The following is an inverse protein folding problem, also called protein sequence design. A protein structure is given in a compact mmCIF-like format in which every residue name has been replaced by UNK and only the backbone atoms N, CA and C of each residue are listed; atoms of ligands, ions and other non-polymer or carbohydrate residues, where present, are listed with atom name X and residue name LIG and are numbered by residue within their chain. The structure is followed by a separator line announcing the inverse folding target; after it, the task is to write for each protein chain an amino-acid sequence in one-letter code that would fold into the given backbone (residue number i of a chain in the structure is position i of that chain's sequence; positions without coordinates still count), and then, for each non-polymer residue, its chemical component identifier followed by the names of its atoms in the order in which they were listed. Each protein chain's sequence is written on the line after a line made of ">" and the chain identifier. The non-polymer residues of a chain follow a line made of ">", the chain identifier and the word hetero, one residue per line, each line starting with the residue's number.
data_IF_804333762070
#
_entry.id   IF_804333762070
#
_cell.length_a   1.000
_cell.length_b   1.000
_cell.length_c   1.000
_cell.angle_alpha   90.00
_cell.angle_beta   90.00
_cell.angle_gamma   90.00
#
_symmetry.space_group_name_H-M   'P 1'
#
loop_
_entity.id
_entity.type
_entity.pdbx_description
1 polymer ?
#
# COMPACT_ATOMS: atom_id res chain seq x y z
N UNK A 1 15.63 33.49 12.62
CA UNK A 1 16.85 32.94 11.49
C UNK A 1 16.90 34.10 10.60
N UNK A 2 15.78 33.28 9.59
CA UNK A 2 15.65 34.34 8.22
C UNK A 2 15.17 35.71 8.62
N UNK A 3 13.97 36.05 9.92
CA UNK A 3 14.04 37.48 9.94
C UNK A 3 14.76 38.18 10.51
N UNK A 4 16.23 37.79 11.08
CA UNK A 4 17.49 38.99 11.46
C UNK A 4 18.36 39.04 10.34
N UNK A 5 17.93 38.24 8.92
CA UNK A 5 18.74 38.26 7.57
C UNK A 5 18.47 39.85 7.32
N UNK A 6 19.56 40.50 6.54
CA UNK A 6 19.23 41.48 6.00
C UNK A 6 19.10 41.30 4.42
N UNK A 7 19.33 39.87 3.84
CA UNK A 7 19.74 39.82 2.69
C UNK A 7 17.90 38.89 2.11
N UNK A 8 17.47 39.75 1.39
CA UNK A 8 16.29 39.73 0.74
C UNK A 8 15.91 38.73 0.25
N UNK A 9 16.98 38.03 -0.80
CA UNK A 9 17.01 37.15 -1.34
C UNK A 9 16.65 35.68 -0.17
N UNK A 10 17.49 35.49 0.74
CA UNK A 10 16.92 34.30 1.60
C UNK A 10 15.97 34.25 2.00
N UNK A 11 15.36 35.62 2.55
CA UNK A 11 13.92 35.47 3.08
C UNK A 11 12.65 35.31 1.45
N UNK A 12 13.05 35.04 0.59
CA UNK A 12 12.60 35.46 -0.72
C UNK A 12 12.17 33.52 -0.68
N UNK A 13 13.62 33.23 -0.70
CA UNK A 13 14.20 31.24 -0.79
C UNK A 13 13.56 30.72 0.12
N UNK A 14 12.93 31.21 1.57
CA UNK A 14 12.67 30.54 2.43
C UNK A 14 11.53 30.50 2.40
N UNK A 15 10.45 31.16 2.08
CA UNK A 15 8.89 31.05 1.28
C UNK A 15 8.89 30.45 0.27
N UNK A 16 9.36 30.20 -0.75
CA UNK A 16 9.07 29.31 -2.03
C UNK A 16 8.55 28.24 -2.38
N UNK A 17 9.41 27.28 -1.58
CA UNK A 17 8.78 26.09 -1.17
C UNK A 17 7.37 25.88 -0.56
N UNK A 18 6.84 26.99 0.67
CA UNK A 18 5.73 26.89 0.66
C UNK A 18 5.03 27.28 0.32
N UNK A 19 5.37 28.75 -0.41
CA UNK A 19 4.10 29.05 -1.89
C UNK A 19 3.87 28.43 -2.78
N UNK A 20 5.16 27.63 -3.58
CA UNK A 20 4.84 26.54 -4.27
C UNK A 20 3.66 25.12 -4.10
N UNK A 21 3.89 24.62 -2.62
CA UNK A 21 3.28 24.13 -2.08
C UNK A 21 1.48 24.13 -2.17
N UNK A 22 1.59 25.33 -1.62
CA UNK A 22 -0.13 26.12 -1.80
C UNK A 22 -0.52 26.50 -3.07
N UNK A 23 0.35 26.97 -3.99
CA UNK A 23 0.08 26.69 -5.49
C UNK A 23 -0.36 25.37 -5.78
N UNK A 24 0.39 24.53 -6.04
CA UNK A 24 0.57 23.13 -6.36
C UNK A 24 -0.88 22.80 -5.21
N UNK A 25 -1.02 22.99 -4.31
CA UNK A 25 -2.49 22.38 -3.63
C UNK A 25 -3.74 23.10 -4.21
N UNK A 26 -3.60 24.50 -4.56
CA UNK A 26 -4.91 25.23 -4.93
C UNK A 26 -5.14 24.94 -6.68
N UNK A 27 -3.70 24.17 -7.48
CA UNK A 27 -3.71 23.89 -8.68
C UNK A 27 -4.70 22.38 -8.91
N UNK A 28 -4.30 21.63 -8.12
CA UNK A 28 -5.05 20.06 -7.82
C UNK A 28 -6.50 19.84 -7.48
N UNK A 29 -6.78 21.48 -6.34
CA UNK A 29 -8.07 21.40 -5.88
C UNK A 29 -8.81 21.95 -7.06
N UNK A 30 -8.35 22.77 -8.07
CA UNK A 30 -9.35 23.35 -9.39
C UNK A 30 -9.60 22.34 -10.54
N UNK A 31 -8.47 21.40 -10.08
CA UNK A 31 -8.11 20.21 -11.66
C UNK A 31 -9.09 19.31 -10.70
N UNK A 32 -9.41 19.46 -10.07
CA UNK A 32 -10.11 18.12 -9.73
C UNK A 32 -12.01 17.77 -9.80
N UNK A 33 -12.06 17.22 -11.23
CA UNK A 33 -13.07 16.59 -11.47
C UNK A 33 -13.58 15.43 -10.66
N UNK A 34 -14.40 14.43 -10.58
CA UNK A 34 -14.87 13.64 -10.10
C UNK A 34 -13.67 12.50 -9.76
N UNK A 35 -13.35 12.27 -10.89
CA UNK A 35 -11.95 11.21 -11.13
C UNK A 35 -10.86 11.94 -11.07
N UNK A 36 -10.43 13.13 -10.34
CA UNK A 36 -8.98 13.71 -10.65
C UNK A 36 -7.66 12.79 -9.43
N UNK A 37 -8.39 12.29 -8.44
CA UNK A 37 -7.39 11.40 -7.74
C UNK A 37 -7.32 10.10 -8.27
N UNK A 38 -8.01 9.93 -9.24
CA UNK A 38 -7.70 7.85 -10.29
C UNK A 38 -6.69 8.40 -11.51
N UNK A 39 -7.23 9.77 -11.97
CA UNK A 39 -5.87 10.18 -13.46
C UNK A 39 -5.17 10.79 -13.28
N UNK A 40 -5.06 10.96 -11.62
CA UNK A 40 -3.29 12.07 -11.46
C UNK A 40 -3.04 11.62 -9.87
N UNK A 41 -3.28 10.61 -9.38
CA UNK A 41 -2.62 9.39 -8.04
C UNK A 41 -1.72 9.95 -8.20
N UNK A 42 -0.45 9.33 -9.16
CA UNK A 42 0.72 10.00 -9.00
C UNK A 42 1.40 11.15 -8.99
N UNK A 43 0.51 12.34 -9.53
CA UNK A 43 0.93 13.29 -9.36
C UNK A 43 0.53 14.10 -7.84
N UNK A 44 -0.73 13.43 -7.63
CA UNK A 44 -1.08 13.36 -5.80
C UNK A 44 -0.27 13.35 -4.83
N UNK A 45 0.37 12.33 -5.47
CA UNK A 45 1.41 11.19 -4.14
C UNK A 45 2.46 12.11 -4.24
N UNK A 46 3.15 12.39 -5.24
CA UNK A 46 4.09 13.08 -5.80
C UNK A 46 4.25 14.53 -4.63
N UNK A 47 2.86 14.94 -5.01
CA UNK A 47 2.92 16.29 -4.25
C UNK A 47 2.91 16.27 -2.75
N UNK A 48 2.02 15.22 -2.31
CA UNK A 48 1.58 14.84 -0.84
C UNK A 48 2.98 14.68 -0.31
N UNK A 49 4.10 13.40 -0.93
CA UNK A 49 5.52 13.58 -0.48
C UNK A 49 6.06 14.86 -0.62
N UNK A 50 6.32 15.62 -1.66
CA UNK A 50 6.49 16.87 -1.06
C UNK A 50 6.11 17.93 -0.23
N UNK A 51 5.24 17.73 0.48
CA UNK A 51 4.44 18.81 1.39
C UNK A 51 4.83 18.14 2.65
N UNK A 52 4.83 16.77 2.88
CA UNK A 52 5.41 16.22 3.95
C UNK A 52 7.20 16.13 4.50
N UNK A 53 7.67 16.20 3.00
CA UNK A 53 9.32 16.91 2.96
C UNK A 53 9.92 17.65 3.47
N UNK A 54 8.69 18.97 3.31
CA UNK A 54 9.31 20.22 3.17
C UNK A 54 8.43 20.54 4.85
N UNK A 55 7.38 20.04 5.27
CA UNK A 55 6.20 20.24 6.34
C UNK A 55 6.66 19.85 7.44
N UNK A 56 7.07 18.44 7.56
CA UNK A 56 7.39 17.35 8.83
C UNK A 56 8.36 18.03 9.49
N UNK A 57 9.53 18.45 8.84
CA UNK A 57 10.82 19.03 9.36
C UNK A 57 10.87 20.40 10.03
N UNK A 58 10.06 21.20 9.32
CA UNK A 58 9.39 23.07 9.38
C UNK A 58 9.03 22.68 11.01
N UNK A 59 8.04 21.94 10.98
CA UNK A 59 7.52 21.32 12.13
C UNK A 59 7.63 21.34 13.25
N UNK A 60 8.83 20.24 13.27
CA UNK A 60 9.28 19.69 13.84
C UNK A 60 10.28 20.40 15.16
N UNK A 61 10.92 21.67 13.67
CA UNK A 61 11.73 22.76 14.35
C UNK A 61 11.06 23.54 15.13
N UNK A 62 10.25 24.37 14.48
CA UNK A 62 8.94 24.89 15.23
C UNK A 62 8.75 24.34 16.68
N UNK A 63 8.18 23.20 16.82
CA UNK A 63 7.86 22.58 17.82
C UNK A 63 9.21 22.74 19.28
N UNK A 64 10.11 22.56 18.73
CA UNK A 64 11.37 22.37 19.10
C UNK A 64 11.55 24.01 20.00
N UNK A 65 11.75 25.01 18.81
CA UNK A 65 11.80 26.58 18.90
C UNK A 65 10.86 27.04 19.57
N UNK A 66 9.39 26.11 19.89
CA UNK A 66 8.42 26.91 20.89
C UNK A 66 8.57 26.50 22.30
N UNK A 67 9.05 25.02 22.23
CA UNK A 67 9.48 24.61 24.26
C UNK A 67 10.61 25.51 24.28
N UNK A 68 11.38 25.63 23.91
CA UNK A 68 12.80 26.74 24.18
C UNK A 68 11.85 27.82 24.55
N UNK A 69 11.22 28.84 24.20
CA UNK A 69 10.41 29.95 24.54
C UNK A 69 10.41 30.37 26.33
N UNK A 70 9.39 29.02 27.02
CA UNK A 70 8.95 29.07 28.39
C UNK A 70 10.61 29.12 29.35
N UNK A 71 11.83 28.11 28.82
CA UNK A 71 12.73 28.17 29.31
C UNK A 71 13.68 29.42 29.31
N UNK A 72 13.58 30.27 27.99
CA UNK A 72 14.12 31.55 28.07
C UNK A 72 13.59 32.79 28.47
N UNK A 73 12.24 32.64 28.58
CA UNK A 73 11.56 33.85 29.59
C UNK A 73 11.80 33.51 31.08
N UNK A 74 11.38 31.83 31.24
CA UNK A 74 11.03 32.02 32.81
C UNK A 74 12.60 31.84 33.54
N UNK A 75 13.61 30.94 32.71
CA UNK A 75 14.60 30.07 33.21
C UNK A 75 16.29 31.11 32.76
N UNK A 76 15.50 31.93 31.53
CA UNK A 76 16.44 32.85 30.89
C UNK A 76 17.89 32.47 30.10
N UNK A 77 17.59 30.72 30.02
CA UNK A 77 18.20 30.16 29.48
C UNK A 77 18.07 30.74 27.63
N UNK A 78 19.37 30.21 27.43
CA UNK A 78 19.60 30.32 25.86
C UNK A 78 18.66 29.52 24.78
N UNK A 79 18.46 30.05 23.86
CA UNK A 79 17.56 29.60 22.79
C UNK A 79 17.79 28.50 22.26
N UNK A 80 19.36 28.76 21.80
CA UNK A 80 20.33 28.01 20.75
C UNK A 80 20.04 26.58 20.51
N UNK A 81 19.89 25.92 21.90
CA UNK A 81 20.04 24.66 22.09
C UNK A 81 18.63 23.58 21.66
N UNK A 82 17.58 24.63 22.22
CA UNK A 82 16.31 24.11 21.42
C UNK A 82 16.26 24.26 19.69
N UNK A 83 16.59 25.37 19.48
CA UNK A 83 16.92 25.84 17.89
C UNK A 83 17.57 24.67 17.16
N UNK A 84 19.03 23.90 17.66
CA UNK A 84 19.73 23.62 16.85
C UNK A 84 19.23 21.53 17.53
N UNK A 85 18.30 21.77 18.12
CA UNK A 85 17.95 20.56 18.31
C UNK A 85 17.07 20.32 17.64
N UNK A 86 15.95 21.01 17.19
CA UNK A 86 14.87 21.23 16.38
C UNK A 86 15.86 21.31 14.82
N UNK A 87 16.51 21.91 14.48
CA UNK A 87 17.44 21.78 13.21
C UNK A 87 17.86 20.31 13.14
N UNK A 88 18.47 19.46 13.77
CA UNK A 88 19.11 18.06 13.79
C UNK A 88 17.96 17.52 13.65
N UNK A 89 17.43 17.30 14.17
CA UNK A 89 15.95 16.79 14.19
C UNK A 89 15.04 16.25 12.80
N UNK A 90 14.94 17.79 11.85
CA UNK A 90 14.02 18.23 11.14
C UNK A 90 15.12 17.92 10.17
N UNK A 91 16.37 17.90 10.00
CA UNK A 91 17.71 17.77 9.21
C UNK A 91 17.25 15.78 8.79
N UNK A 92 17.10 15.15 9.95
CA UNK A 92 17.16 13.67 10.33
C UNK A 92 15.71 13.75 9.91
N UNK A 93 14.69 14.41 9.87
CA UNK A 93 13.17 13.65 9.18
C UNK A 93 13.38 14.11 7.82
N UNK A 94 13.83 15.23 7.41
CA UNK A 94 14.08 14.90 5.86
C UNK A 94 14.73 14.04 5.62
N UNK A 95 16.25 13.50 5.44
CA UNK A 95 16.51 12.56 5.45
C UNK A 95 15.92 11.27 5.24
N UNK A 96 15.39 10.95 6.22
CA UNK A 96 14.79 9.45 6.39
C UNK A 96 13.02 9.37 5.60
N UNK A 97 12.40 10.60 5.36
CA UNK A 97 11.48 10.76 4.50
C UNK A 97 11.78 10.67 3.10
N UNK A 98 12.65 11.10 2.79
CA UNK A 98 13.42 11.07 1.50
C UNK A 98 14.38 9.86 1.22
N UNK A 99 14.78 9.24 2.14
CA UNK A 99 14.78 7.60 1.89
C UNK A 99 13.66 6.48 1.77
N UNK A 100 12.64 6.98 2.95
CA UNK A 100 11.30 6.16 2.88
C UNK A 100 10.91 6.24 1.64
N UNK A 101 10.70 7.19 1.33
CA UNK A 101 10.17 7.45 -0.24
C UNK A 101 10.71 6.85 -1.75
N UNK A 102 12.34 7.22 -1.83
CA UNK A 102 13.16 6.59 -3.25
C UNK A 102 13.68 5.15 -2.95
N UNK A 103 13.65 4.34 -1.16
CA UNK A 103 14.44 3.46 -1.38
C UNK A 103 13.66 2.61 -0.57
N UNK A 104 12.97 2.92 0.41
CA UNK A 104 11.77 2.23 1.14
C UNK A 104 10.55 1.69 0.84
N UNK A 105 10.19 2.24 -0.38
CA UNK A 105 8.79 2.16 -0.35
C UNK A 105 9.07 0.86 -1.50
N UNK A 106 10.02 0.50 -2.26
CA UNK A 106 10.30 -1.22 -2.80
C UNK A 106 11.75 -2.06 -2.20
N UNK A 107 11.65 -1.73 -0.91
CA UNK A 107 12.24 -2.60 -0.32
C UNK A 107 11.57 -3.83 0.05
N UNK A 108 11.12 -4.62 -0.34
CA UNK A 108 10.33 -6.20 0.10
C UNK A 108 11.30 -6.83 1.36
N UNK A 109 10.88 -7.44 2.14
CA UNK A 109 11.44 -8.33 3.08
C UNK A 109 10.40 -9.56 3.51
N UNK A 110 11.01 -10.44 3.63
CA UNK A 110 10.73 -12.24 3.39
C UNK A 110 10.27 -12.19 5.31
N UNK A 111 9.08 -12.35 5.80
CA UNK A 111 9.05 -12.43 7.17
C UNK A 111 8.36 -14.06 7.19
N UNK A 112 9.16 -14.83 7.88
CA UNK A 112 9.22 -16.34 8.32
C UNK A 112 8.15 -16.60 9.29
N UNK A 113 6.68 -16.83 9.61
CA UNK A 113 6.21 -17.39 10.58
C UNK A 113 5.63 -18.85 10.41
N UNK A 114 6.24 -19.66 11.89
CA UNK A 114 5.75 -20.85 12.26
C UNK A 114 4.32 -20.84 12.63
N UNK A 115 3.38 -21.84 12.25
CA UNK A 115 2.06 -22.02 12.17
C UNK A 115 2.10 -23.59 13.03
N UNK A 116 1.41 -23.82 14.01
CA UNK A 116 1.47 -25.45 14.81
C UNK A 116 -0.01 -25.26 15.08
N UNK A 117 -0.47 -26.46 14.52
CA UNK A 117 -1.86 -26.75 14.66
C UNK A 117 -1.92 -28.55 14.81
N UNK A 118 -2.34 -29.38 16.26
CA UNK A 118 -2.42 -30.34 16.54
C UNK A 118 -3.30 -31.00 15.57
N UNK A 119 -4.51 -30.56 14.82
CA UNK A 119 -5.28 -30.99 13.88
C UNK A 119 -4.85 -30.94 12.35
N UNK A 120 -3.40 -30.26 11.83
CA UNK A 120 -3.25 -30.47 10.76
C UNK A 120 -2.68 -32.13 10.27
N UNK A 121 -3.42 -32.14 8.65
CA UNK A 121 -2.72 -33.43 8.37
C UNK A 121 -1.31 -33.36 8.15
N UNK A 122 -0.50 -34.97 8.64
CA UNK A 122 0.99 -34.74 8.90
C UNK A 122 1.80 -34.52 7.13
N UNK A 123 0.93 -34.91 6.30
CA UNK A 123 1.53 -34.43 4.97
C UNK A 123 1.72 -32.89 5.22
N UNK A 124 0.69 -32.38 5.48
CA UNK A 124 1.19 -30.44 5.26
C UNK A 124 2.09 -30.06 6.59
N UNK A 125 3.02 -30.88 7.03
CA UNK A 125 4.00 -30.55 7.70
C UNK A 125 5.38 -30.05 6.52
N UNK A 126 5.77 -28.96 7.11
CA UNK A 126 6.57 -27.97 6.45
C UNK A 126 6.12 -27.76 5.11
N UNK A 127 4.45 -27.56 5.21
CA UNK A 127 3.94 -26.81 3.60
C UNK A 127 4.33 -25.44 3.79
N UNK A 128 4.80 -24.91 2.78
CA UNK A 128 5.29 -23.58 2.59
C UNK A 128 4.30 -22.52 1.93
N UNK A 129 3.10 -21.51 2.57
CA UNK A 129 2.47 -20.58 2.27
C UNK A 129 3.02 -19.38 1.94
N UNK A 130 3.11 -18.62 0.73
CA UNK A 130 3.68 -17.26 1.04
C UNK A 130 2.23 -16.56 0.52
N UNK A 131 2.38 -15.31 1.67
CA UNK A 131 0.94 -14.40 1.34
C UNK A 131 1.48 -13.26 0.45
N UNK A 132 0.64 -12.76 0.38
CA UNK A 132 1.00 -11.20 -0.43
C UNK A 132 -0.22 -10.66 -0.66
N UNK A 133 -0.57 -9.14 -0.70
CA UNK A 133 -1.14 -8.16 0.18
C UNK A 133 -1.16 -6.61 -0.39
N UNK A 134 -2.12 -6.18 -0.71
CA UNK A 134 -1.96 -5.08 -1.13
C UNK A 134 -0.88 -4.36 -2.18
N UNK A 135 -0.90 -4.86 -2.85
CA UNK A 135 0.29 -4.15 -4.17
C UNK A 135 0.04 -2.89 -4.69
N UNK A 136 -1.38 -2.98 -5.01
CA UNK A 136 -2.12 -1.48 -5.46
C UNK A 136 -0.63 -1.32 -6.45
N UNK A 137 -1.28 -2.06 -7.89
CA UNK A 137 -0.23 -1.93 -8.86
C UNK A 137 0.02 -0.65 -9.78
N UNK A 138 -1.19 0.25 -9.34
CA UNK A 138 -1.07 1.42 -10.05
C UNK A 138 -0.33 2.37 -9.60
N UNK A 139 0.41 2.02 -8.31
CA UNK A 139 0.98 3.09 -7.85
C UNK A 139 2.57 2.88 -8.53
N UNK A 140 2.73 1.54 -9.13
CA UNK A 140 4.05 0.97 -9.72
C UNK A 140 4.27 1.51 -11.84
N UNK A 141 2.86 2.19 -12.07
CA UNK A 141 2.98 2.74 -13.24
C UNK A 141 4.40 3.37 -13.89
N UNK A 142 5.19 3.21 -14.69
CA UNK A 142 6.05 3.51 -15.67
C UNK A 142 7.29 2.82 -14.59
N UNK A 143 7.43 1.77 -13.06
CA UNK A 143 8.64 1.39 -12.53
C UNK A 143 8.09 -0.33 -12.45
N UNK A 144 8.35 -1.15 -13.66
CA UNK A 144 8.44 -2.11 -13.67
C UNK A 144 9.17 -2.91 -12.62
N UNK A 145 10.11 -2.35 -12.02
CA UNK A 145 11.53 -3.08 -11.46
C UNK A 145 11.12 -3.35 -10.03
N UNK A 146 10.29 -3.28 -9.28
CA UNK A 146 10.05 -3.47 -8.00
C UNK A 146 8.77 -4.65 -7.71
N UNK A 147 8.19 -4.45 -8.81
CA UNK A 147 7.46 -5.98 -9.33
C UNK A 147 8.21 -7.17 -9.38
N UNK A 148 9.06 -7.20 -10.70
CA UNK A 148 9.33 -7.73 -11.26
C UNK A 148 10.66 -8.40 -9.78
N UNK A 149 11.19 -7.70 -8.96
CA UNK A 149 11.83 -7.94 -7.81
C UNK A 149 11.36 -8.84 -6.78
N UNK A 150 9.96 -8.32 -6.46
CA UNK A 150 8.50 -8.80 -5.82
C UNK A 150 8.83 -10.34 -6.29
N UNK A 151 8.27 -10.68 -7.57
CA UNK A 151 8.03 -12.18 -8.20
C UNK A 151 9.16 -12.70 -7.86
N UNK A 152 10.28 -12.35 -8.52
CA UNK A 152 11.59 -13.46 -8.05
C UNK A 152 11.94 -13.54 -6.30
N UNK A 153 11.50 -12.92 -5.38
CA UNK A 153 11.60 -12.94 -4.10
C UNK A 153 11.05 -13.81 -3.65
N UNK A 154 9.43 -13.88 -4.41
CA UNK A 154 8.23 -14.59 -3.79
C UNK A 154 8.93 -16.02 -4.37
N UNK A 155 9.60 -16.09 -5.70
CA UNK A 155 9.75 -17.54 -6.42
C UNK A 155 10.76 -18.49 -5.53
N UNK A 156 11.80 -17.15 -5.13
CA UNK A 156 12.96 -17.85 -4.61
C UNK A 156 12.32 -18.72 -2.63
N UNK A 157 11.04 -18.31 -2.70
CA UNK A 157 11.07 -19.08 -1.31
C UNK A 157 10.82 -20.60 -1.80
N UNK A 158 10.39 -20.95 -3.01
CA UNK A 158 9.92 -22.23 -3.43
C UNK A 158 8.81 -22.60 -2.38
N UNK A 159 7.20 -22.15 -3.06
CA UNK A 159 6.16 -22.17 -1.91
C UNK A 159 5.36 -22.63 -2.36
N UNK A 160 5.11 -23.57 -1.78
CA UNK A 160 3.66 -25.12 -2.34
C UNK A 160 2.31 -24.13 -2.43
N UNK A 161 2.39 -22.67 -2.13
CA UNK A 161 0.93 -22.06 -2.24
C UNK A 161 1.38 -20.80 -2.14
N UNK A 162 0.80 -19.91 -2.95
CA UNK A 162 0.58 -18.80 -2.90
C UNK A 162 -0.72 -18.37 -2.48
N UNK A 163 -0.89 -17.27 -1.63
CA UNK A 163 -1.97 -16.44 -1.73
C UNK A 163 -2.32 -15.10 -1.43
N UNK A 164 -2.97 -14.32 -2.39
CA UNK A 164 -2.95 -12.71 -2.70
C UNK A 164 -4.61 -12.41 -1.95
N UNK A 165 -4.62 -11.63 -1.08
CA UNK A 165 -5.09 -11.24 0.20
C UNK A 165 -6.17 -10.02 -0.15
N UNK A 166 -6.27 -9.01 -1.13
CA UNK A 166 -7.16 -7.93 -2.03
C UNK A 166 -5.73 -7.27 -2.25
N UNK A 167 -6.23 -6.03 -2.64
CA UNK A 167 -5.93 -5.02 -3.32
C UNK A 167 -4.90 -4.96 -4.17
N UNK A 168 -5.17 -5.98 -5.63
CA UNK A 168 -4.44 -5.76 -6.46
C UNK A 168 -4.07 -4.49 -7.36
N UNK A 169 -5.55 -3.80 -7.34
CA UNK A 169 -5.39 -2.19 -8.08
C UNK A 169 -5.74 -0.93 -6.93
N UNK A 170 -5.02 0.14 -7.68
CA UNK A 170 -5.54 1.09 -6.61
C UNK A 170 -7.15 0.92 -6.79
N UNK A 171 -7.61 1.33 -7.93
CA UNK A 171 -9.29 1.32 -8.21
C UNK A 171 -9.96 1.12 -9.57
N UNK A 172 -8.84 0.63 -10.80
CA UNK A 172 -9.10 0.21 -11.77
C UNK A 172 -8.63 -1.02 -12.33
N UNK A 173 -9.03 -2.13 -13.00
CA UNK A 173 -8.65 -2.86 -14.01
C UNK A 173 -7.42 -2.61 -14.98
N UNK A 174 -7.81 -1.59 -15.12
CA UNK A 174 -6.46 -1.14 -16.03
C UNK A 174 -5.20 -0.66 -16.25
N UNK A 175 -5.35 -0.57 -14.83
CA UNK A 175 -4.04 -0.30 -13.77
C UNK A 175 -3.13 -1.43 -13.99
N UNK A 176 -3.48 -2.65 -14.18
CA UNK A 176 -3.20 -3.93 -14.15
C UNK A 176 -2.69 -4.22 -15.45
N UNK A 177 -3.18 -3.51 -16.52
CA UNK A 177 -2.07 -3.68 -17.92
C UNK A 177 -0.97 -3.51 -17.70
N UNK A 178 0.17 -4.16 -18.67
CA UNK A 178 1.19 -3.93 -18.81
C UNK A 178 2.41 -4.89 -17.75
N UNK A 179 1.53 -5.79 -16.25
CA UNK A 179 1.72 -5.64 -14.90
C UNK A 179 1.55 -7.53 -15.42
N UNK A 180 0.89 -7.89 -16.06
CA UNK A 180 0.16 -9.15 -16.20
C UNK A 180 0.77 -10.33 -16.26
N UNK A 181 1.78 -10.25 -17.28
CA UNK A 181 2.87 -10.98 -17.81
C UNK A 181 4.06 -11.38 -16.75
N UNK A 182 4.09 -9.59 -15.83
CA UNK A 182 5.14 -10.06 -14.87
C UNK A 182 4.30 -10.87 -13.99
N UNK A 183 3.26 -10.69 -12.89
CA UNK A 183 2.77 -11.82 -12.13
C UNK A 183 2.36 -12.76 -12.55
N UNK A 184 2.49 -13.32 -13.79
CA UNK A 184 1.96 -14.27 -14.20
C UNK A 184 3.05 -15.48 -14.28
N UNK A 185 3.97 -14.79 -13.60
CA UNK A 185 5.57 -15.31 -13.00
C UNK A 185 5.55 -15.87 -11.77
N UNK A 186 4.68 -15.31 -10.90
CA UNK A 186 4.23 -16.25 -9.32
C UNK A 186 3.92 -17.27 -9.25
N UNK A 187 4.76 -18.57 -9.38
CA UNK A 187 4.24 -19.65 -8.94
C UNK A 187 4.49 -20.72 -7.84
N UNK A 188 3.79 -21.25 -7.89
CA UNK A 188 3.51 -22.68 -6.17
C UNK A 188 3.12 -23.99 -7.06
N UNK A 189 3.24 -24.47 -6.20
CA UNK A 189 3.18 -26.16 -6.38
C UNK A 189 1.67 -26.68 -6.77
N UNK A 190 0.71 -25.58 -6.27
CA UNK A 190 -0.58 -25.89 -5.79
C UNK A 190 -1.61 -24.66 -6.52
N UNK A 191 -0.60 -23.63 -6.85
CA UNK A 191 -0.92 -22.41 -7.84
C UNK A 191 -0.86 -21.21 -7.05
N UNK A 192 -1.60 -20.46 -7.64
CA UNK A 192 -1.49 -18.93 -6.50
C UNK A 192 -3.13 -18.59 -6.61
N UNK A 193 -3.97 -18.59 -5.55
CA UNK A 193 -5.48 -17.91 -5.11
C UNK A 193 -5.01 -16.68 -4.74
N UNK A 194 -6.35 -15.86 -5.27
CA UNK A 194 -6.82 -14.83 -4.58
C UNK A 194 -7.99 -14.59 -4.06
N UNK A 195 -8.24 -13.15 -3.53
CA UNK A 195 -9.78 -12.68 -2.81
C UNK A 195 -9.54 -11.39 -3.70
N UNK A 196 -10.75 -10.39 -3.58
CA UNK A 196 -10.60 -9.35 -3.79
C UNK A 196 -10.65 -8.62 -2.60
N UNK A 197 -9.80 -7.54 -2.63
CA UNK A 197 -9.95 -6.28 -1.26
C UNK A 197 -10.93 -5.00 -2.05
N UNK A 198 -11.18 -4.40 -0.76
CA UNK A 198 -11.78 -3.39 -0.76
C UNK A 198 -11.72 -2.11 -2.46
N UNK A 199 -10.32 -2.08 -2.73
CA UNK A 199 -9.79 -1.26 -3.63
C UNK A 199 -10.33 -1.94 -5.00
N UNK A 200 -10.34 -3.66 -5.02
CA UNK A 200 -10.63 -4.18 -6.09
C UNK A 200 -12.39 -3.98 -6.71
N UNK A 201 -12.74 -3.69 -5.93
CA UNK A 201 -14.46 -3.22 -6.23
C UNK A 201 -14.48 -1.82 -7.14
N UNK A 202 -13.19 -0.85 -7.07
CA UNK A 202 -13.07 -0.02 -7.56
C UNK A 202 -14.26 1.40 -7.19
N UNK A 203 -14.72 0.99 -6.27
CA UNK A 203 -15.16 1.89 -5.15
C UNK A 203 -15.06 3.15 -4.46
N UNK A 204 -13.81 3.95 -5.11
CA UNK A 204 -13.19 4.99 -4.50
C UNK A 204 -13.08 5.42 -6.05
N UNK A 205 -13.80 4.97 -7.52
CA UNK A 205 -13.76 5.77 -8.38
C UNK A 205 -14.98 6.06 -9.08
N UNK A 206 -15.07 7.59 -9.54
CA UNK A 206 -16.66 7.67 -9.59
C UNK A 206 -16.89 7.40 -10.91
N UNK A 207 -17.60 6.39 -11.30
CA UNK A 207 -18.26 5.88 -12.06
C UNK A 207 -19.61 6.02 -12.98
N UNK A 208 -19.62 6.42 -14.01
CA UNK A 208 -20.66 7.23 -14.71
C UNK A 208 -21.76 6.03 -14.60
N UNK A 209 -21.88 4.85 -14.46
CA UNK A 209 -22.99 4.02 -13.72
C UNK A 209 -22.58 3.04 -13.44
N UNK A 210 -23.47 2.13 -12.90
CA UNK A 210 -22.98 1.18 -12.14
C UNK A 210 -22.36 -0.07 -13.10
N UNK A 211 -23.00 -0.52 -14.36
CA UNK A 211 -22.41 -1.46 -15.40
C UNK A 211 -21.34 -1.31 -15.70
N UNK A 212 -20.21 -0.03 -15.86
CA UNK A 212 -18.81 0.53 -16.08
C UNK A 212 -18.14 -0.06 -14.63
N UNK A 213 -18.99 -0.06 -13.46
CA UNK A 213 -17.89 -0.53 -12.29
C UNK A 213 -18.07 -2.14 -12.00
N UNK A 214 -18.99 -2.95 -12.39
CA UNK A 214 -19.30 -4.08 -12.87
C UNK A 214 -18.15 -4.55 -13.75
N UNK A 215 -18.41 -4.20 -15.20
CA UNK A 215 -17.16 -4.67 -15.93
C UNK A 215 -15.97 -4.13 -15.83
N UNK A 216 -15.24 -3.19 -14.88
CA UNK A 216 -14.08 -3.45 -14.51
C UNK A 216 -13.87 -4.35 -13.64
N UNK A 217 -14.85 -4.59 -12.66
CA UNK A 217 -14.58 -6.02 -11.81
C UNK A 217 -14.60 -7.12 -12.28
N UNK A 218 -15.25 -7.23 -13.49
CA UNK A 218 -15.30 -8.05 -14.56
C UNK A 218 -13.68 -8.33 -15.05
N UNK A 219 -13.46 -7.35 -15.45
CA UNK A 219 -12.41 -7.18 -16.01
C UNK A 219 -10.91 -7.74 -15.54
N UNK A 220 -10.97 -7.12 -14.03
CA UNK A 220 -9.90 -7.43 -13.10
C UNK A 220 -10.01 -9.67 -12.84
N UNK A 221 -10.83 -10.01 -12.68
CA UNK A 221 -11.11 -11.19 -12.45
C UNK A 221 -11.01 -12.12 -13.93
N UNK A 222 -11.18 -11.57 -14.65
CA UNK A 222 -10.67 -11.93 -16.10
C UNK A 222 -9.37 -12.17 -16.03
N UNK A 223 -8.50 -11.02 -15.96
CA UNK A 223 -7.34 -10.58 -15.76
C UNK A 223 -6.30 -11.80 -14.63
N UNK A 224 -6.62 -12.15 -13.91
CA UNK A 224 -5.99 -13.01 -12.94
C UNK A 224 -6.15 -13.78 -13.41
N UNK A 225 -7.55 -14.60 -13.92
CA UNK A 225 -7.68 -16.09 -14.45
C UNK A 225 -6.77 -16.20 -15.50
N UNK A 226 -6.24 -14.80 -16.28
CA UNK A 226 -5.42 -14.99 -17.69
C UNK A 226 -3.86 -15.38 -17.18
N UNK A 227 -3.57 -14.51 -15.83
CA UNK A 227 -2.37 -14.95 -15.21
C UNK A 227 -2.30 -16.35 -14.50
N UNK A 228 -3.25 -17.06 -14.63
CA UNK A 228 -3.18 -18.56 -13.94
C UNK A 228 -3.77 -18.35 -12.45
N UNK A 229 -4.61 -17.22 -11.83
CA UNK A 229 -4.55 -17.55 -10.44
C UNK A 229 -6.48 -17.57 -10.52
N UNK A 230 -6.34 -18.24 -9.65
CA UNK A 230 -7.53 -18.80 -8.80
C UNK A 230 -7.96 -17.91 -7.79
N UNK A 231 -9.22 -17.11 -8.26
CA UNK A 231 -9.78 -16.50 -7.36
C UNK A 231 -10.99 -16.92 -6.75
N UNK A 232 -11.29 -17.03 -5.17
CA UNK A 232 -12.38 -17.21 -4.39
C UNK A 232 -13.25 -16.42 -3.81
N UNK A 233 -14.40 -16.62 -4.58
CA UNK A 233 -15.07 -15.24 -3.76
C UNK A 233 -16.63 -16.07 -3.11
N UNK A 234 -16.35 -16.22 -2.17
CA UNK A 234 -17.14 -16.73 -0.84
C UNK A 234 -17.23 -18.12 -1.13
N UNK A 235 -16.22 -18.69 -1.71
CA UNK A 235 -16.22 -20.37 -2.09
C UNK A 235 -14.34 -20.61 -1.69
N UNK A 236 -14.57 -22.34 -1.90
CA UNK A 236 -13.43 -22.61 -1.22
C UNK A 236 -12.65 -23.91 -2.27
N UNK A 237 -11.70 -24.28 -2.18
CA UNK A 237 -11.09 -25.53 -3.29
C UNK A 237 -10.37 -26.45 -2.18
N UNK A 238 -10.45 -27.49 -2.58
CA UNK A 238 -9.83 -28.61 -1.61
C UNK A 238 -8.24 -28.46 -2.35
N UNK A 239 -7.28 -28.80 -1.05
CA UNK A 239 -6.21 -28.60 -1.59
C UNK A 239 -5.32 -30.05 -1.46
N UNK A 240 -4.94 -30.91 -1.97
CA UNK A 240 -4.71 -32.40 -1.88
C UNK A 240 -2.51 -32.05 -2.00
N UNK A 241 -2.29 -33.02 -0.57
CA UNK A 241 -1.16 -33.02 -0.69
C UNK A 241 -0.72 -34.70 0.20
N UNK A 242 0.33 -35.12 -0.86
CA UNK A 242 0.71 -36.69 -0.28
C UNK A 242 -0.36 -37.80 0.29
N UNK A 243 -1.63 -37.67 0.13
CA UNK A 243 -2.82 -38.15 0.45
C UNK A 243 -4.12 -37.81 1.62
N UNK A 244 -3.25 -36.45 1.80
CA UNK A 244 -3.90 -35.75 2.89
C UNK A 244 -4.74 -34.65 2.21
N UNK A 245 -5.69 -33.93 2.60
CA UNK A 245 -6.45 -32.82 2.06
C UNK A 245 -6.36 -31.60 3.58
N UNK A 246 -6.46 -30.56 3.00
CA UNK A 246 -6.79 -29.28 3.62
C UNK A 246 -8.32 -28.27 2.63
N UNK A 247 -8.73 -27.50 3.63
CA UNK A 247 -9.59 -26.83 2.74
C UNK A 247 -9.11 -25.23 2.55
N UNK A 248 -8.93 -24.80 1.33
CA UNK A 248 -8.65 -23.39 1.65
C UNK A 248 -9.59 -22.62 0.64
N UNK A 249 -10.08 -21.31 1.70
CA UNK A 249 -11.60 -20.82 1.68
C UNK A 249 -10.94 -19.26 1.83
N UNK A 250 -11.76 -18.69 0.43
CA UNK A 250 -11.75 -17.38 0.34
C UNK A 250 -12.88 -16.36 0.17
N UNK A 251 -12.76 -15.45 1.38
CA UNK A 251 -14.27 -14.70 1.18
C UNK A 251 -13.97 -12.98 0.34
N UNK A 252 -14.97 -12.50 0.16
CA UNK A 252 -15.02 -11.45 0.09
C UNK A 252 -14.66 -10.73 0.35
N UNK A 253 -14.12 -9.02 0.40
CA UNK A 253 -14.16 -7.59 1.87
C UNK A 253 -14.96 -7.91 2.34
N UNK A 254 -14.80 -7.74 3.76
CA UNK A 254 -15.91 -7.72 5.05
C UNK A 254 -14.82 -6.16 5.78
N UNK A 255 -14.96 -5.77 5.06
CA UNK A 255 -14.43 -3.93 5.82
C UNK A 255 -15.76 -3.30 6.72
N UNK A 256 -15.56 -2.79 7.76
CA UNK A 256 -16.33 -2.09 8.51
C UNK A 256 -16.87 -0.96 7.57
N UNK A 257 -18.39 -0.85 7.87
CA UNK A 257 -18.78 0.61 7.65
C UNK A 257 -17.45 1.93 6.95
N UNK A 258 -17.44 2.60 6.03
CA UNK A 258 -18.02 2.64 5.02
C UNK A 258 -18.02 1.64 3.85
N UNK A 259 -16.79 0.56 4.26
CA UNK A 259 -15.94 -0.39 3.26
C UNK A 259 -17.12 -1.07 3.21
N UNK A 260 -17.15 -1.73 1.86
CA UNK A 260 -18.01 -2.92 1.44
C UNK A 260 -17.89 -4.25 1.98
N UNK A 261 -18.93 -4.91 2.63
CA UNK A 261 -19.03 -5.99 3.03
C UNK A 261 -20.17 -7.01 2.59
N UNK A 262 -19.04 -7.76 1.77
CA UNK A 262 -19.62 -8.72 0.70
C UNK A 262 -19.00 -9.95 1.69
N UNK A 263 -18.49 -10.39 2.28
CA UNK A 263 -18.25 -11.94 3.13
C UNK A 263 -19.55 -12.60 3.37
N UNK A 264 -19.14 -13.41 3.07
CA UNK A 264 -20.20 -14.77 3.34
C UNK A 264 -19.18 -16.82 3.44
N UNK A 265 -19.04 -16.39 4.97
CA UNK A 265 -18.55 -17.19 5.47
C UNK A 265 -18.81 -18.70 5.01
N UNK A 266 -20.46 -18.26 5.55
CA UNK A 266 -21.50 -19.73 5.20
C UNK A 266 -21.66 -20.14 4.24
N UNK A 267 -21.60 -19.22 2.78
CA UNK A 267 -21.60 -19.43 1.49
C UNK A 267 -20.19 -20.20 1.03
N UNK A 268 -19.21 -19.93 1.84
CA UNK A 268 -17.62 -19.99 1.20
C UNK A 268 -17.30 -21.47 1.73
N UNK A 269 -17.94 -22.06 3.18
CA UNK A 269 -17.73 -23.67 3.65
C UNK A 269 -18.95 -24.34 3.01
N UNK A 270 -20.03 -23.90 2.21
CA UNK A 270 -20.87 -24.89 2.20
C UNK A 270 -20.64 -26.20 1.19
N UNK A 271 -20.51 -27.02 1.99
CA UNK A 271 -20.09 -28.48 1.24
C UNK A 271 -19.09 -28.83 1.57
N UNK A 272 -18.09 -28.60 2.30
CA UNK A 272 -16.58 -28.29 3.49
C UNK A 272 -16.88 -29.36 4.74
N UNK A 273 -16.37 -30.24 4.46
CA UNK A 273 -16.46 -31.17 6.17
C UNK A 273 -15.54 -30.72 6.86
N UNK A 274 -14.98 -29.73 6.38
CA UNK A 274 -13.78 -28.90 7.31
C UNK A 274 -14.96 -28.35 8.30
N UNK A 275 -14.14 -28.43 9.91
CA UNK A 275 -14.42 -28.12 11.40
C UNK A 275 -13.52 -26.86 10.62
N UNK A 276 -13.83 -25.90 10.43
CA UNK A 276 -13.41 -24.28 10.66
C UNK A 276 -12.54 -24.21 12.19
N UNK A 277 -11.69 -23.89 12.57
CA UNK A 277 -11.34 -23.61 13.30
C UNK A 277 -10.08 -21.94 13.27
#
# INVERSE_FOLDING_TARGET
>A
IVRKTKNIWLRIAHWIPTLLLIAGYFLLMQGIGENAMAHHAQAIGRLAICIFLFAIPKTIFMICSLVGLPFHYLLRWPRSPFTAVGLVLGVVSFFNILYGTLVGISKFEVKDIEFHHPNLPKAFDGYRIVQLSDIHIGSWIDNEKPINELVELVNAQKPDLIVFTGDLVNQRSCELEGFQDILAQLHAKDGVYSILGNHDYGSYYHWKNLKEQVNNIDNLVRMQKTMGWKLLNNEYDILHHEGDSIALIGVENDGEPPFSQFADLKKATKGTDCQCY
#
